data_IF_925948266425
#
_entry.id   IF_925948266425
#
_cell.length_a   1.000
_cell.length_b   1.000
_cell.length_c   1.000
_cell.angle_alpha   90.00
_cell.angle_beta   90.00
_cell.angle_gamma   90.00
#
_symmetry.space_group_name_H-M   'P 1'
#
loop_
_entity.id
_entity.type
_entity.pdbx_description
1 polymer ?
#
# COMPACT_ATOMS: atom_id res chain seq x y z
N UNK A 1 16.03 -3.15 21.19
CA UNK A 1 15.23 -3.22 19.89
C UNK A 1 13.76 -3.40 20.33
N UNK A 2 13.85 -1.79 20.09
CA UNK A 2 12.10 -1.51 20.95
C UNK A 2 11.05 -1.53 19.99
N UNK A 3 10.22 -2.48 19.84
CA UNK A 3 9.20 -2.84 19.13
C UNK A 3 8.18 -1.71 19.49
N UNK A 4 8.13 -0.35 18.20
CA UNK A 4 7.46 0.34 18.40
C UNK A 4 5.97 -0.02 18.68
N UNK A 5 5.07 0.25 19.20
CA UNK A 5 3.89 -0.22 19.42
C UNK A 5 3.14 -0.76 17.95
N UNK A 6 2.67 -2.31 17.49
CA UNK A 6 2.41 -2.25 16.40
C UNK A 6 1.66 -1.20 15.30
N UNK A 7 1.63 -1.11 14.24
CA UNK A 7 0.74 -0.19 13.20
C UNK A 7 -0.66 -1.20 13.19
N UNK A 8 -1.73 -0.66 13.59
CA UNK A 8 -2.77 -1.40 13.87
C UNK A 8 -3.00 -1.08 12.07
N UNK A 9 -3.05 -2.16 11.77
CA UNK A 9 -3.18 -2.76 9.97
C UNK A 9 -4.19 -1.69 8.93
N UNK A 10 -4.46 -0.34 9.57
CA UNK A 10 -5.44 -0.11 8.56
C UNK A 10 -4.39 1.60 8.25
N UNK A 11 -4.33 1.78 7.20
CA UNK A 11 -3.95 3.00 6.62
C UNK A 11 -4.81 4.14 7.14
N UNK A 12 -5.29 5.17 7.67
CA UNK A 12 -5.99 6.34 7.98
C UNK A 12 -6.91 6.38 6.68
N UNK A 13 -8.22 6.61 7.25
CA UNK A 13 -9.03 7.31 6.12
C UNK A 13 -8.72 8.21 5.19
N UNK A 14 -8.03 9.19 5.75
CA UNK A 14 -8.00 10.62 5.18
C UNK A 14 -6.53 10.78 4.57
N UNK A 15 -5.69 9.49 4.88
CA UNK A 15 -4.53 9.17 3.58
C UNK A 15 -4.94 9.42 2.09
N UNK A 16 -6.07 8.89 1.49
CA UNK A 16 -6.57 8.78 1.04
C UNK A 16 -7.63 9.43 0.09
N UNK A 17 -7.57 10.63 0.48
CA UNK A 17 -7.77 11.55 0.11
C UNK A 17 -6.68 12.57 -0.32
N UNK A 18 -5.54 12.45 0.20
CA UNK A 18 -4.15 13.25 0.20
C UNK A 18 -3.77 13.78 -1.42
N UNK A 19 -3.72 14.75 -1.87
CA UNK A 19 -3.21 14.64 -3.34
C UNK A 19 -2.14 14.35 -3.97
N UNK A 20 -1.42 13.60 -2.88
CA UNK A 20 0.36 13.23 -3.20
C UNK A 20 -0.18 11.66 -3.57
N UNK A 21 -0.89 11.30 -2.76
CA UNK A 21 -1.91 9.37 -2.85
C UNK A 21 -2.21 9.59 -3.44
N UNK A 22 -3.25 10.80 -4.27
CA UNK A 22 -4.12 10.55 -5.47
C UNK A 22 -3.89 10.47 -6.89
N UNK A 23 -2.65 11.36 -6.48
CA UNK A 23 -1.53 11.38 -8.01
C UNK A 23 -1.11 9.77 -7.97
N UNK A 24 -0.44 9.53 -7.47
CA UNK A 24 0.08 8.33 -7.10
C UNK A 24 -1.09 7.08 -7.72
N UNK A 25 -2.19 7.03 -7.02
CA UNK A 25 -3.28 5.96 -7.71
C UNK A 25 -3.28 6.54 -9.24
N UNK A 26 -3.90 7.39 -9.84
CA UNK A 26 -3.81 7.88 -10.80
C UNK A 26 -2.73 7.34 -11.65
N UNK A 27 -1.44 7.53 -11.51
CA UNK A 27 -0.51 7.00 -12.04
C UNK A 27 -0.48 5.82 -12.30
N UNK A 28 -1.00 5.16 -11.43
CA UNK A 28 -0.22 3.68 -10.79
C UNK A 28 0.68 2.92 -10.22
N UNK A 29 1.77 4.51 -9.53
CA UNK A 29 2.89 4.63 -9.20
C UNK A 29 2.99 3.25 -7.58
N UNK A 30 3.05 2.51 -8.33
CA UNK A 30 3.05 1.50 -6.54
C UNK A 30 3.98 1.46 -5.86
N UNK A 31 5.31 1.89 -6.39
CA UNK A 31 6.49 2.45 -5.40
C UNK A 31 6.51 3.93 -5.01
N UNK A 32 5.45 4.57 -4.74
CA UNK A 32 5.41 5.96 -4.48
C UNK A 32 4.44 5.48 -3.89
N UNK A 33 3.22 5.14 -3.34
CA UNK A 33 1.98 4.72 -3.40
C UNK A 33 1.97 4.30 -2.04
N UNK A 34 3.37 3.04 -1.74
CA UNK A 34 3.49 2.48 -1.01
C UNK A 34 5.08 3.22 -0.28
N UNK A 35 5.63 4.40 -0.63
CA UNK A 35 6.35 5.46 0.12
C UNK A 35 5.75 6.42 1.08
N UNK A 36 4.11 6.66 -0.06
CA UNK A 36 3.28 7.36 1.04
C UNK A 36 2.87 7.05 1.90
N UNK A 37 2.37 5.53 1.86
CA UNK A 37 1.48 4.92 3.07
C UNK A 37 2.81 4.91 4.07
N UNK A 38 3.86 4.46 4.02
CA UNK A 38 4.69 4.28 5.10
C UNK A 38 5.24 5.55 6.03
N UNK A 39 5.46 6.80 5.43
CA UNK A 39 5.59 7.75 5.41
C UNK A 39 4.18 8.52 6.22
N UNK A 40 3.15 8.61 6.29
CA UNK A 40 2.43 8.79 6.38
C UNK A 40 1.26 8.65 7.50
N UNK A 41 1.65 6.96 7.62
CA UNK A 41 0.77 5.97 8.15
C UNK A 41 1.54 5.52 9.13
N UNK A 42 3.02 5.37 9.52
CA UNK A 42 4.29 5.67 10.18
C UNK A 42 4.66 4.28 9.91
N UNK A 43 4.15 3.26 9.22
CA UNK A 43 4.48 1.81 9.29
C UNK A 43 5.77 1.67 8.28
N UNK A 44 6.29 0.19 9.19
CA UNK A 44 7.76 -0.33 8.42
C UNK A 44 7.34 -1.26 7.12
N UNK A 45 8.07 -1.61 6.51
CA UNK A 45 8.22 -2.61 4.88
C UNK A 45 7.67 -3.93 5.93
N UNK A 46 8.24 -4.42 6.87
CA UNK A 46 7.73 -5.30 7.96
C UNK A 46 6.24 -5.35 8.39
N UNK A 47 6.05 -4.33 8.01
CA UNK A 47 4.06 -4.25 8.67
C UNK A 47 3.39 -4.42 7.65
N UNK A 48 4.20 -3.81 6.34
CA UNK A 48 3.60 -3.96 5.30
C UNK A 48 3.28 -5.42 4.52
N UNK A 49 4.99 -6.07 4.61
CA UNK A 49 4.68 -7.51 4.61
C UNK A 49 3.72 -8.13 5.48
N UNK A 50 3.67 -8.14 6.70
CA UNK A 50 2.64 -8.46 7.51
C UNK A 50 0.88 -8.35 6.87
N UNK A 51 0.48 -7.49 6.38
CA UNK A 51 -0.73 -6.97 6.20
C UNK A 51 -1.01 -7.58 4.86
N UNK A 52 -0.28 -7.28 3.94
CA UNK A 52 -0.25 -7.48 2.77
C UNK A 52 0.02 -9.41 2.23
N UNK A 53 0.87 -9.82 3.29
CA UNK A 53 1.05 -11.21 2.90
C UNK A 53 2.13 -11.36 1.92
N UNK A 54 3.10 -10.34 1.65
CA UNK A 54 3.84 -10.11 0.24
C UNK A 54 5.62 -9.71 1.54
N UNK A 55 6.41 -10.89 0.84
CA UNK A 55 7.79 -10.50 1.48
C UNK A 55 8.14 -9.33 1.88
N UNK A 56 8.78 -9.35 3.09
CA UNK A 56 9.43 -8.23 3.14
C UNK A 56 10.29 -7.43 1.77
N UNK A 57 11.63 -8.26 1.56
CA UNK A 57 12.34 -7.98 0.44
C UNK A 57 11.48 -8.07 -0.92
N UNK A 58 10.56 -8.33 -1.33
CA UNK A 58 9.31 -8.00 -2.61
C UNK A 58 9.15 -6.65 -2.32
N UNK A 59 8.46 -6.02 -1.07
CA UNK A 59 7.97 -5.13 -0.34
C UNK A 59 9.10 -4.02 -1.09
N UNK A 60 10.71 -4.36 -0.46
CA UNK A 60 11.80 -3.83 -1.11
C UNK A 60 12.27 -3.16 -2.48
N UNK A 61 12.37 -4.36 -2.87
CA UNK A 61 12.13 -4.53 -4.85
C UNK A 61 11.11 -3.60 -5.42
N UNK A 62 9.85 -3.49 -4.95
CA UNK A 62 8.85 -2.62 -5.78
C UNK A 62 9.36 -1.69 -5.59
N UNK A 63 9.02 -0.99 -3.98
CA UNK A 63 9.49 0.66 -3.39
C UNK A 63 11.00 1.10 -4.06
N UNK A 64 12.15 -0.15 -4.74
CA UNK A 64 13.54 0.40 -5.29
C UNK A 64 13.24 0.66 -6.94
N UNK A 65 11.80 -0.03 -7.41
CA UNK A 65 11.84 0.02 -8.98
C UNK A 65 12.26 -1.08 -9.48
N UNK A 66 12.91 -2.07 -8.54
CA UNK A 66 13.77 -3.28 -9.33
C UNK A 66 13.31 -4.29 -9.40
N UNK A 67 11.43 -4.28 -9.38
CA UNK A 67 10.71 -5.07 -9.91
C UNK A 67 9.39 -4.18 -9.83
N UNK A 68 8.79 -5.07 -10.97
CA UNK A 68 6.96 -4.26 -11.27
C UNK A 68 6.17 -5.15 -10.44
N UNK A 69 4.92 -5.06 -9.61
CA UNK A 69 4.11 -5.79 -8.86
C UNK A 69 3.23 -6.18 -10.04
N UNK A 70 2.51 -7.25 -10.32
CA UNK A 70 1.61 -7.83 -10.94
C UNK A 70 0.31 -7.27 -10.42
N UNK A 71 -0.84 -7.85 -11.57
CA UNK A 71 -2.32 -7.01 -10.79
C UNK A 71 -2.71 -8.26 -9.77
N UNK A 72 -2.44 -8.97 -9.10
CA UNK A 72 -2.95 -10.20 -8.20
C UNK A 72 -2.08 -9.27 -7.50
N UNK A 73 -0.68 -9.25 -7.12
CA UNK A 73 0.07 -8.37 -6.31
C UNK A 73 -0.46 -7.53 -6.05
N UNK A 74 -0.97 -6.34 -6.44
CA UNK A 74 -1.73 -4.98 -6.76
C UNK A 74 -2.94 -5.19 -6.03
N UNK A 75 -3.92 -6.33 -6.01
CA UNK A 75 -4.99 -6.27 -5.24
C UNK A 75 -4.88 -7.03 -3.79
N UNK A 76 -3.38 -7.78 -3.80
CA UNK A 76 -3.23 -8.13 -2.63
C UNK A 76 -2.79 -6.77 -1.84
N UNK A 77 -2.04 -5.70 -2.34
CA UNK A 77 -1.76 -4.92 -1.44
C UNK A 77 -2.71 -3.98 -1.32
N UNK A 78 -3.60 -3.62 -2.28
CA UNK A 78 -4.90 -3.00 -1.64
C UNK A 78 -5.96 -3.68 -0.56
N UNK A 79 -6.18 -5.12 -0.59
CA UNK A 79 -6.73 -5.67 0.34
C UNK A 79 -6.07 -5.29 1.66
N UNK A 80 -4.61 -5.56 1.84
CA UNK A 80 -3.40 -5.49 2.82
C UNK A 80 -3.54 -4.69 3.70
N UNK A 81 -4.05 -2.94 2.86
CA UNK A 81 -4.23 -1.80 3.20
C UNK A 81 -5.38 -0.98 3.65
N UNK A 82 -6.33 -2.24 3.33
CA UNK A 82 -7.46 -1.93 3.91
C UNK A 82 -8.37 -0.83 2.61
N UNK A 83 -7.87 -0.23 1.44
CA UNK A 83 -7.56 0.67 0.69
C UNK A 83 -9.25 0.31 0.35
N UNK A 84 -9.95 1.78 0.36
CA UNK A 84 -11.17 2.33 0.22
C UNK A 84 -11.90 1.88 -1.08
N UNK A 85 -12.91 1.54 -1.53
CA UNK A 85 -13.69 1.57 -2.90
C UNK A 85 -13.22 3.05 -3.68
N UNK A 86 -12.91 4.09 -3.23
CA UNK A 86 -12.45 5.41 -4.27
C UNK A 86 -11.38 4.96 -4.54
N UNK A 87 -10.23 4.63 -3.56
CA UNK A 87 -8.42 4.68 -3.89
C UNK A 87 -8.89 3.23 -5.18
N UNK A 88 -9.50 1.94 -5.05
CA UNK A 88 -9.30 1.06 -5.72
C UNK A 88 -9.91 1.44 -7.00
N UNK A 89 -11.13 2.05 -7.16
CA UNK A 89 -11.65 2.91 -8.50
C UNK A 89 -10.40 3.65 -9.35
N UNK A 90 -9.60 4.58 -8.43
CA UNK A 90 -8.96 5.78 -8.85
C UNK A 90 -7.17 4.70 -9.37
N UNK A 91 -7.10 3.50 -8.93
CA UNK A 91 -6.21 2.85 -9.30
C UNK A 91 -6.58 1.89 -10.72
N UNK A 92 -7.98 1.92 -11.12
CA UNK A 92 -8.35 0.96 -11.96
C UNK A 92 -8.42 -0.32 -11.60
N UNK A 93 -8.38 -0.80 -10.09
CA UNK A 93 -9.17 -1.84 -9.92
C UNK A 93 -10.48 -2.41 -9.50
N UNK A 94 -10.97 -3.46 -10.10
CA UNK A 94 -12.17 -3.47 -9.25
C UNK A 94 -12.68 -3.65 -7.76
N UNK A 95 -14.10 -3.56 -7.78
CA UNK A 95 -14.48 -2.99 -6.13
C UNK A 95 -13.79 -4.79 -5.70
N UNK A 96 -13.45 -4.36 -3.91
CA UNK A 96 -13.50 -5.65 -3.21
C UNK A 96 -13.83 -7.34 -3.75
N UNK A 97 -13.57 -7.97 -3.76
CA UNK A 97 -14.20 -9.51 -4.10
C UNK A 97 -15.00 -9.91 -2.46
N UNK A 98 -15.94 -9.43 -2.41
CA UNK A 98 -16.67 -10.10 -1.17
C UNK A 98 -16.56 -11.47 -1.34
#
# INVERSE_FOLDING_TARGET
MERRAGWVSRVPESLWSRPDVVAALRARDIAGLLALIRRHAGCSQNDLAGVTGIAQGRISEYMRGRRLPTLDTIERIADGVDMPPEGRRLLGLAPERR
#
